data_IF_036530336347
#
_entry.id   IF_036530336347
#
_cell.length_a   1.000
_cell.length_b   1.000
_cell.length_c   1.000
_cell.angle_alpha   90.00
_cell.angle_beta   90.00
_cell.angle_gamma   90.00
#
_symmetry.space_group_name_H-M   'P 1'
#
loop_
_entity.id
_entity.type
_entity.pdbx_description
1 polymer ?
#
# COMPACT_ATOMS: atom_id res chain seq x y z
N UNK A 1 -20.46 -43.95 9.86
CA UNK A 1 -21.93 -43.40 9.67
C UNK A 1 -21.49 -42.42 9.27
N UNK A 2 -21.66 -41.97 7.99
CA UNK A 2 -22.53 -41.09 7.03
C UNK A 2 -22.53 -39.64 7.71
N UNK A 3 -22.42 -38.45 7.11
CA UNK A 3 -22.72 -38.32 5.58
C UNK A 3 -22.52 -36.35 5.32
N UNK A 4 -21.09 -35.61 5.05
CA UNK A 4 -21.27 -34.70 3.99
C UNK A 4 -22.30 -33.87 3.79
N UNK A 5 -21.77 -32.23 3.37
CA UNK A 5 -22.45 -31.49 2.81
C UNK A 5 -23.99 -30.51 3.30
N UNK A 6 -23.48 -29.61 3.15
CA UNK A 6 -24.55 -28.47 2.17
C UNK A 6 -24.42 -27.29 2.55
N UNK A 7 -23.36 -26.16 1.86
CA UNK A 7 -24.17 -25.95 0.09
C UNK A 7 -25.43 -25.32 0.30
N UNK A 8 -25.60 -23.77 0.15
CA UNK A 8 -26.17 -22.91 -1.00
C UNK A 8 -28.05 -22.73 -0.54
N UNK A 9 -28.62 -21.97 -0.67
CA UNK A 9 -29.55 -21.19 -1.37
C UNK A 9 -29.75 -19.65 -1.66
N UNK A 10 -29.84 -20.36 -2.37
CA UNK A 10 -30.99 -19.14 -3.71
C UNK A 10 -32.37 -19.32 -3.97
N UNK A 11 -33.06 -18.78 -4.77
CA UNK A 11 -34.61 -19.21 -4.99
C UNK A 11 -35.40 -18.99 -4.12
N UNK A 12 -36.55 -18.14 -4.29
CA UNK A 12 -37.64 -18.49 -4.82
C UNK A 12 -38.24 -17.23 -5.30
N UNK A 13 -39.13 -17.07 -6.55
CA UNK A 13 -40.01 -16.37 -7.52
C UNK A 13 -41.51 -16.81 -6.72
N UNK A 14 -41.86 -15.91 -6.97
CA UNK A 14 -44.00 -15.66 -6.77
C UNK A 14 -44.18 -14.82 -7.28
N UNK A 15 -45.33 -14.83 -8.14
CA UNK A 15 -46.47 -13.88 -8.51
C UNK A 15 -47.82 -13.41 -8.32
N UNK A 16 -48.08 -12.43 -7.87
CA UNK A 16 -49.43 -12.19 -7.70
C UNK A 16 -49.51 -10.38 -8.35
N UNK A 17 -50.74 -11.43 -9.45
CA UNK A 17 -52.09 -10.89 -10.11
C UNK A 17 -52.37 -9.93 -9.41
N UNK A 18 -52.88 -8.83 -9.79
CA UNK A 18 -54.10 -7.54 -9.40
C UNK A 18 -53.93 -6.64 -9.95
N UNK A 19 -55.38 -6.56 -10.52
CA UNK A 19 -56.27 -5.33 -11.73
C UNK A 19 -56.10 -4.28 -11.43
N UNK A 20 -55.47 -3.03 -12.37
CA UNK A 20 -56.25 -2.15 -13.19
C UNK A 20 -56.37 -0.41 -12.04
N UNK A 21 -55.91 0.50 -11.80
CA UNK A 21 -56.50 1.64 -11.71
C UNK A 21 -55.08 2.43 -12.83
N UNK A 22 -55.81 3.44 -13.60
CA UNK A 22 -55.20 4.16 -14.45
C UNK A 22 -54.72 5.22 -13.40
N UNK A 23 -53.37 5.72 -14.04
CA UNK A 23 -52.63 6.86 -13.70
C UNK A 23 -51.57 7.02 -14.58
N UNK A 24 -51.67 8.05 -15.71
CA UNK A 24 -50.82 8.99 -16.52
C UNK A 24 -49.24 7.96 -16.52
N UNK A 25 -49.22 7.99 -18.06
CA UNK A 25 -47.59 7.76 -18.80
C UNK A 25 -46.71 9.03 -18.56
N UNK A 26 -45.51 8.76 -17.85
CA UNK A 26 -44.64 9.87 -17.67
C UNK A 26 -44.14 9.88 -18.81
N UNK A 27 -44.49 10.54 -20.03
CA UNK A 27 -43.44 10.45 -20.89
C UNK A 27 -42.56 11.51 -20.96
N UNK A 28 -41.03 10.89 -19.98
CA UNK A 28 -40.20 11.86 -20.23
C UNK A 28 -39.69 12.44 -21.85
N UNK A 29 -39.95 13.89 -21.82
CA UNK A 29 -39.72 14.15 -23.36
C UNK A 29 -38.15 14.38 -23.34
N UNK A 30 -37.77 14.05 -24.62
CA UNK A 30 -36.54 14.13 -24.77
C UNK A 30 -35.90 15.48 -25.29
N UNK A 31 -35.96 16.02 -24.36
CA UNK A 31 -35.41 17.55 -24.44
C UNK A 31 -33.58 17.54 -24.31
N UNK A 32 -33.29 18.23 -25.98
CA UNK A 32 -31.88 18.21 -25.72
C UNK A 32 -31.64 19.72 -25.28
N UNK A 33 -31.45 19.78 -24.17
CA UNK A 33 -30.57 21.42 -23.72
C UNK A 33 -29.11 21.22 -23.97
N UNK A 34 -29.18 22.69 -24.19
CA UNK A 34 -28.18 23.15 -25.62
C UNK A 34 -26.69 22.49 -25.64
N UNK A 35 -26.31 22.92 -26.50
CA UNK A 35 -25.09 22.16 -26.69
C UNK A 35 -23.67 22.45 -26.26
N UNK A 36 -24.25 24.23 -25.43
CA UNK A 36 -23.25 24.54 -24.21
C UNK A 36 -23.49 23.63 -23.08
N UNK A 37 -24.61 23.43 -22.30
CA UNK A 37 -24.74 22.27 -21.05
C UNK A 37 -24.09 21.06 -21.70
N UNK A 38 -24.39 20.54 -22.82
CA UNK A 38 -23.85 19.28 -23.10
C UNK A 38 -22.34 19.59 -23.23
N UNK A 39 -21.31 20.65 -23.40
CA UNK A 39 -20.36 20.91 -23.43
C UNK A 39 -19.39 21.18 -22.25
N UNK A 40 -20.49 21.38 -21.46
CA UNK A 40 -20.03 22.20 -19.89
C UNK A 40 -19.95 20.22 -18.99
N UNK A 41 -21.15 19.66 -19.40
CA UNK A 41 -21.43 18.28 -18.80
C UNK A 41 -20.18 17.16 -19.20
N UNK A 42 -19.99 17.54 -20.32
CA UNK A 42 -18.50 17.19 -21.36
C UNK A 42 -17.12 17.56 -20.76
N UNK A 43 -17.21 18.56 -20.26
CA UNK A 43 -16.03 19.27 -19.66
C UNK A 43 -16.20 18.59 -17.91
N UNK A 44 -17.02 18.42 -17.44
CA UNK A 44 -17.44 17.95 -15.98
C UNK A 44 -17.04 16.78 -16.06
N UNK A 45 -17.37 15.37 -16.85
CA UNK A 45 -17.14 14.16 -17.12
C UNK A 45 -15.96 14.01 -17.58
N UNK A 46 -14.76 14.99 -18.08
CA UNK A 46 -13.42 14.92 -18.47
C UNK A 46 -12.73 15.48 -17.07
N UNK A 47 -13.51 15.49 -15.98
CA UNK A 47 -12.60 15.64 -15.02
C UNK A 47 -13.03 14.52 -13.88
N UNK A 48 -12.71 13.16 -14.58
CA UNK A 48 -12.30 11.57 -14.26
C UNK A 48 -11.04 12.12 -13.27
N UNK A 49 -11.20 12.71 -12.48
CA UNK A 49 -9.61 11.94 -11.53
C UNK A 49 -8.77 11.47 -12.83
N UNK A 50 -8.07 11.85 -13.12
CA UNK A 50 -6.20 11.22 -13.05
C UNK A 50 -6.39 10.53 -11.75
N UNK A 51 -6.61 9.82 -11.02
CA UNK A 51 -6.13 8.68 -10.45
C UNK A 51 -4.92 8.96 -9.80
N UNK A 52 -4.04 10.16 -9.15
CA UNK A 52 -3.05 9.77 -8.76
C UNK A 52 -2.18 9.26 -8.02
N UNK A 53 -1.40 8.58 -8.28
CA UNK A 53 -0.48 7.01 -7.61
C UNK A 53 0.50 7.52 -7.34
N UNK A 54 0.53 7.12 -6.12
CA UNK A 54 1.99 6.97 -5.08
C UNK A 54 3.10 5.53 -4.93
N UNK A 55 4.07 5.78 -4.81
CA UNK A 55 4.96 4.31 -4.77
C UNK A 55 4.71 3.86 -2.99
N UNK A 56 3.92 3.19 -2.74
CA UNK A 56 4.66 2.09 -1.43
C UNK A 56 5.51 1.20 -1.50
N UNK A 57 6.46 1.25 -0.58
CA UNK A 57 7.38 0.31 -0.43
C UNK A 57 7.17 0.40 1.65
N UNK A 58 8.25 -1.21 1.38
CA UNK A 58 8.18 -2.04 2.35
C UNK A 58 9.62 -2.95 2.45
N UNK A 59 10.44 -2.60 3.26
CA UNK A 59 11.65 -3.43 3.33
C UNK A 59 11.66 -3.71 4.58
N UNK A 60 12.45 -4.76 4.84
CA UNK A 60 12.72 -5.90 5.92
C UNK A 60 13.99 -6.60 6.59
N UNK A 61 13.94 -6.08 7.70
CA UNK A 61 15.42 -6.45 8.21
C UNK A 61 16.00 -7.24 9.18
N UNK A 62 16.23 -8.55 8.58
CA UNK A 62 16.73 -9.54 10.30
C UNK A 62 17.95 -9.01 10.60
N UNK A 63 17.58 -8.80 12.09
CA UNK A 63 18.27 -7.89 13.02
C UNK A 63 19.62 -8.90 13.46
N UNK A 64 20.68 -8.74 13.40
CA UNK A 64 21.67 -9.26 14.16
C UNK A 64 21.87 -10.10 15.20
N UNK A 65 21.54 -8.88 16.27
CA UNK A 65 21.21 -9.28 17.96
C UNK A 65 19.43 -9.02 18.08
N UNK A 66 19.12 -8.51 19.39
CA UNK A 66 17.78 -7.90 19.87
C UNK A 66 18.67 -6.39 19.75
N UNK A 67 16.58 -5.61 19.15
CA UNK A 67 17.04 -3.78 19.58
C UNK A 67 17.98 -3.32 20.14
N UNK A 68 18.00 -3.72 21.78
CA UNK A 68 18.90 -3.63 22.78
C UNK A 68 19.73 -3.81 22.73
N UNK A 69 20.32 -5.12 22.23
CA UNK A 69 22.08 -5.48 21.84
C UNK A 69 23.00 -4.18 22.08
N UNK A 70 24.09 -4.09 22.22
CA UNK A 70 25.09 -3.24 21.74
C UNK A 70 25.23 -3.26 20.16
N UNK A 71 25.32 -4.32 19.66
CA UNK A 71 25.76 -4.07 18.21
C UNK A 71 24.55 -3.54 17.73
N UNK A 72 23.36 -3.47 18.13
CA UNK A 72 22.32 -2.14 17.58
C UNK A 72 22.28 -0.88 17.67
N UNK A 73 23.32 -0.62 18.95
CA UNK A 73 23.35 0.75 19.17
C UNK A 73 23.56 2.15 17.92
N UNK A 74 24.37 2.16 17.49
CA UNK A 74 24.63 2.82 16.20
C UNK A 74 23.56 2.76 15.33
N UNK A 75 22.38 1.85 15.37
CA UNK A 75 21.22 1.33 14.05
C UNK A 75 20.04 2.03 14.79
N UNK A 76 20.11 1.82 16.29
CA UNK A 76 19.27 2.41 17.22
C UNK A 76 18.75 4.26 17.28
N UNK A 77 20.37 4.36 17.90
CA UNK A 77 21.18 5.89 17.80
C UNK A 77 20.51 6.97 17.26
N UNK A 78 20.28 6.12 15.56
CA UNK A 78 19.92 6.85 14.39
C UNK A 78 19.04 6.78 13.15
N UNK A 79 18.08 5.55 13.96
CA UNK A 79 16.74 5.75 13.86
C UNK A 79 16.03 7.25 13.39
N UNK A 80 15.80 8.25 14.45
CA UNK A 80 15.09 9.58 14.23
C UNK A 80 15.61 10.03 13.34
N UNK A 81 16.87 10.63 13.10
CA UNK A 81 17.83 10.87 11.97
C UNK A 81 17.55 10.51 10.60
N UNK A 82 16.93 9.37 10.50
CA UNK A 82 17.14 8.86 9.09
C UNK A 82 15.70 8.88 8.79
N UNK A 83 14.70 8.95 9.79
CA UNK A 83 13.47 9.38 9.54
C UNK A 83 13.07 10.46 9.58
N UNK A 84 14.03 11.60 10.03
CA UNK A 84 13.37 12.68 9.72
C UNK A 84 13.96 13.31 8.31
N UNK A 85 15.02 12.60 8.28
CA UNK A 85 16.13 12.62 6.57
C UNK A 85 14.88 12.31 5.78
N UNK A 86 14.11 11.57 5.57
CA UNK A 86 13.34 10.81 4.86
C UNK A 86 11.93 11.77 4.73
N UNK A 87 11.38 12.38 6.33
CA UNK A 87 10.24 13.34 6.06
C UNK A 87 10.51 14.69 5.44
N UNK A 88 11.45 14.81 5.08
CA UNK A 88 12.46 16.32 4.68
C UNK A 88 13.00 16.24 2.84
N UNK A 89 12.88 14.66 2.76
CA UNK A 89 12.96 14.83 1.46
C UNK A 89 12.04 14.75 0.26
N UNK A 90 12.45 14.98 -0.86
CA UNK A 90 11.80 15.45 -1.88
C UNK A 90 10.89 14.27 -2.15
N UNK A 91 9.78 14.61 -2.62
CA UNK A 91 8.73 13.39 -3.11
C UNK A 91 8.19 12.25 -1.85
N UNK A 92 8.35 12.65 -0.19
CA UNK A 92 8.00 11.76 0.76
C UNK A 92 6.70 12.34 1.16
N UNK A 93 6.17 11.21 1.21
CA UNK A 93 4.70 11.85 1.13
C UNK A 93 4.08 11.40 2.51
N UNK A 94 4.23 10.25 3.47
CA UNK A 94 4.13 9.51 4.13
C UNK A 94 5.13 8.11 4.71
N UNK A 95 4.99 7.53 6.11
CA UNK A 95 5.84 5.88 6.67
C UNK A 95 5.20 5.95 7.53
N UNK A 96 5.26 4.12 8.09
CA UNK A 96 4.21 3.83 8.92
C UNK A 96 5.37 4.32 10.24
N UNK A 97 4.29 4.19 11.57
CA UNK A 97 4.69 4.45 12.95
C UNK A 97 3.69 3.37 13.56
N UNK A 98 4.60 2.82 15.06
CA UNK A 98 3.31 1.96 15.31
C UNK A 98 2.61 3.26 16.26
N UNK A 99 1.58 2.49 16.32
CA UNK A 99 0.79 3.59 17.64
C UNK A 99 1.58 3.42 19.16
N UNK A 100 2.27 2.78 19.15
CA UNK A 100 2.92 2.64 20.75
C UNK A 100 4.27 3.12 20.42
N UNK A 101 4.98 3.24 19.62
CA UNK A 101 6.24 3.83 19.71
C UNK A 101 6.86 4.81 18.70
N UNK A 102 5.87 5.14 17.70
CA UNK A 102 5.91 6.16 16.88
C UNK A 102 7.57 5.43 15.72
N UNK A 103 7.38 4.56 15.92
CA UNK A 103 8.66 3.70 14.84
C UNK A 103 7.81 2.32 14.52
N UNK A 104 8.28 1.85 13.05
CA UNK A 104 7.52 0.29 12.52
C UNK A 104 8.40 -0.66 13.68
N UNK A 105 9.86 -0.51 13.77
CA UNK A 105 10.57 -1.42 14.44
C UNK A 105 9.71 -2.29 15.58
N UNK A 106 8.98 -1.91 16.04
CA UNK A 106 8.19 -3.13 17.10
C UNK A 106 7.23 -3.84 16.61
N UNK A 107 6.52 -3.91 15.06
CA UNK A 107 5.61 -4.04 14.45
C UNK A 107 5.92 -5.47 14.09
N UNK A 108 5.70 -6.63 14.57
CA UNK A 108 5.47 -7.90 14.77
C UNK A 108 4.51 -8.25 13.87
N UNK A 109 4.64 -8.70 12.41
CA UNK A 109 4.27 -9.09 10.90
C UNK A 109 4.74 -10.63 10.93
N UNK A 110 5.89 -10.75 11.56
CA UNK A 110 7.03 -11.99 10.92
C UNK A 110 6.86 -12.72 12.87
N UNK A 111 6.91 -14.46 12.58
CA UNK A 111 6.81 -15.17 13.81
C UNK A 111 8.57 -14.70 14.09
N UNK A 112 9.45 -14.74 13.40
CA UNK A 112 10.86 -14.35 13.58
C UNK A 112 10.68 -12.71 14.71
N UNK A 113 10.70 -12.75 15.76
CA UNK A 113 11.38 -11.20 16.28
C UNK A 113 12.44 -10.31 15.73
N UNK A 114 13.66 -10.70 15.62
CA UNK A 114 14.23 -9.80 14.97
C UNK A 114 14.19 -9.34 13.59
N UNK A 115 13.02 -9.96 13.11
CA UNK A 115 12.65 -9.28 11.38
C UNK A 115 12.13 -8.33 11.98
N UNK A 116 12.67 -6.34 11.58
CA UNK A 116 12.02 -5.76 11.87
C UNK A 116 11.35 -4.91 10.55
N UNK A 117 10.68 -3.95 10.46
CA UNK A 117 10.05 -3.65 9.32
C UNK A 117 10.36 -1.97 8.53
N UNK A 118 10.02 -1.32 7.78
CA UNK A 118 10.17 0.04 7.72
C UNK A 118 9.29 0.15 6.18
N UNK A 119 8.63 0.89 6.52
CA UNK A 119 7.55 0.72 5.07
C UNK A 119 7.23 2.37 5.24
N UNK A 120 7.16 3.10 3.80
CA UNK A 120 7.18 4.40 3.42
C UNK A 120 5.98 4.76 1.98
N UNK A 121 5.77 5.65 1.75
CA UNK A 121 5.15 6.54 0.51
C UNK A 121 6.12 7.16 -0.19
N UNK A 122 5.99 7.29 -1.19
CA UNK A 122 6.62 8.29 -2.10
C UNK A 122 5.64 8.98 -3.49
N UNK A 123 6.00 10.07 -3.65
CA UNK A 123 5.75 10.55 -5.09
C UNK A 123 5.93 9.46 -6.16
N UNK A 124 7.34 9.06 -6.69
CA UNK A 124 7.27 8.08 -7.49
C UNK A 124 8.70 7.19 -6.93
N UNK A 125 9.19 6.73 -7.72
CA UNK A 125 10.45 5.63 -7.67
C UNK A 125 11.78 6.63 -7.59
N UNK A 126 12.19 8.14 -8.60
CA UNK A 126 12.82 8.46 -8.68
C UNK A 126 13.30 9.33 -7.45
N UNK A 127 12.45 9.54 -6.58
CA UNK A 127 12.16 10.23 -5.17
C UNK A 127 12.80 9.38 -4.06
N UNK A 128 12.69 7.93 -3.92
CA UNK A 128 12.52 7.11 -3.28
C UNK A 128 14.12 6.22 -3.74
N UNK A 129 14.30 6.70 -5.07
CA UNK A 129 15.93 6.42 -4.90
C UNK A 129 16.89 7.51 -4.52
N UNK A 130 16.43 8.82 -4.67
CA UNK A 130 17.35 9.88 -4.16
C UNK A 130 17.29 9.64 -3.10
N UNK A 131 16.44 9.39 -2.20
CA UNK A 131 16.52 9.38 -0.64
C UNK A 131 17.43 8.54 -0.36
N UNK A 132 17.15 6.70 -0.80
CA UNK A 132 17.38 5.87 -0.47
C UNK A 132 18.94 5.42 -0.46
N UNK A 133 19.54 6.30 -1.52
CA UNK A 133 21.03 5.97 -2.35
C UNK A 133 21.65 6.89 -2.37
N UNK A 134 21.22 8.29 -2.43
CA UNK A 134 21.91 9.33 -2.49
C UNK A 134 21.79 10.67 -1.57
N UNK A 135 21.12 10.04 -0.90
CA UNK A 135 20.97 10.84 0.46
C UNK A 135 22.27 10.62 1.75
N UNK A 136 22.20 10.88 3.18
CA UNK A 136 22.96 10.59 4.09
C UNK A 136 22.54 9.12 4.74
N UNK A 137 21.19 8.57 4.10
CA UNK A 137 21.01 7.25 3.99
C UNK A 137 21.48 5.86 3.32
N UNK A 138 22.10 6.60 2.17
CA UNK A 138 23.18 5.69 1.97
C UNK A 138 24.36 5.30 2.42
N UNK A 139 24.66 5.46 3.84
CA UNK A 139 26.06 5.57 4.13
C UNK A 139 25.70 4.39 4.84
N UNK A 140 24.36 4.84 5.87
CA UNK A 140 23.64 3.32 6.47
C UNK A 140 23.27 1.92 5.58
N UNK A 141 22.91 2.31 4.27
CA UNK A 141 22.68 1.40 3.26
C UNK A 141 23.90 0.66 2.94
N UNK A 142 24.84 0.87 3.12
CA UNK A 142 26.63 0.29 2.73
C UNK A 142 26.75 -0.74 4.04
N UNK A 143 26.79 -0.14 5.27
CA UNK A 143 27.15 -0.65 6.37
C UNK A 143 26.05 -1.47 7.07
N UNK A 144 24.93 -1.69 6.40
CA UNK A 144 23.84 -2.38 7.09
C UNK A 144 24.18 -3.84 7.33
N UNK A 145 25.26 -4.55 6.89
CA UNK A 145 26.05 -6.23 7.72
C UNK A 145 26.42 -5.91 8.82
N UNK A 146 26.61 -4.59 9.65
CA UNK A 146 27.24 -4.50 10.26
C UNK A 146 25.90 -5.01 11.82
N UNK A 147 24.39 -4.34 11.29
CA UNK A 147 23.43 -4.50 12.06
C UNK A 147 22.24 -5.98 11.49
N UNK A 148 22.18 -6.22 10.42
CA UNK A 148 21.28 -6.83 9.73
C UNK A 148 22.31 -8.25 9.20
N UNK A 149 21.60 -9.30 9.46
CA UNK A 149 21.95 -10.42 8.81
C UNK A 149 21.50 -10.28 6.97
N UNK A 150 21.94 -11.53 5.95
CA UNK A 150 21.21 -11.49 4.95
C UNK A 150 19.66 -11.90 4.92
N UNK A 151 18.82 -11.70 4.18
CA UNK A 151 17.84 -12.78 3.66
C UNK A 151 18.14 -13.24 2.56
N UNK A 152 17.31 -14.77 2.86
CA UNK A 152 17.48 -15.49 1.51
C UNK A 152 16.30 -15.74 0.54
N UNK A 153 15.30 -14.46 1.14
CA UNK A 153 14.27 -13.84 0.33
C UNK A 153 14.37 -12.25 0.13
N UNK A 154 13.46 -11.24 -0.97
CA UNK A 154 13.57 -10.31 -0.96
C UNK A 154 13.38 -9.50 0.24
N UNK A 155 14.11 -8.66 0.55
CA UNK A 155 14.56 -7.73 2.12
C UNK A 155 13.47 -6.67 1.13
N UNK A 156 12.79 -6.41 0.08
CA UNK A 156 12.05 -4.91 -0.50
C UNK A 156 11.30 -5.44 -1.52
N UNK A 157 9.80 -4.49 -1.40
CA UNK A 157 9.13 -4.47 -2.29
C UNK A 157 8.48 -3.26 -2.32
N UNK A 158 7.99 -3.13 -3.68
CA UNK A 158 7.15 -1.56 -4.32
C UNK A 158 6.06 -1.87 -4.54
N UNK A 159 5.33 -1.21 -4.76
CA UNK A 159 3.93 -1.34 -5.14
C UNK A 159 3.07 -0.20 -5.33
N UNK A 160 2.19 0.33 -6.46
CA UNK A 160 1.38 1.47 -6.33
C UNK A 160 0.24 1.71 -5.77
N UNK A 161 0.26 2.83 -5.37
CA UNK A 161 -1.07 2.98 -4.13
C UNK A 161 -1.73 4.08 -4.76
N UNK A 162 -3.51 4.65 -4.78
CA UNK A 162 -3.89 5.65 -4.77
C UNK A 162 -3.41 6.77 -3.68
N UNK A 163 -3.16 7.89 -4.45
CA UNK A 163 -2.69 8.86 -3.69
C UNK A 163 -3.60 8.72 -2.04
N UNK A 164 -2.71 9.52 -1.22
CA UNK A 164 -3.73 9.25 0.46
C UNK A 164 -3.95 8.37 0.92
N UNK A 165 -3.62 7.13 0.22
CA UNK A 165 -3.34 5.56 0.91
C UNK A 165 -2.51 5.60 2.06
N UNK A 166 -2.73 5.30 2.91
CA UNK A 166 -1.79 4.44 3.86
C UNK A 166 -2.16 2.87 4.21
N UNK A 167 -0.96 2.35 3.51
CA UNK A 167 -1.26 0.93 3.30
C UNK A 167 -0.82 0.34 4.62
N UNK A 168 -1.04 -0.86 4.79
CA UNK A 168 -0.58 -2.01 6.51
C UNK A 168 0.36 -2.74 6.43
N UNK A 169 0.95 -2.61 7.29
CA UNK A 169 2.19 -3.70 7.65
C UNK A 169 1.44 -5.29 6.88
N UNK A 170 0.74 -5.40 7.07
CA UNK A 170 -0.09 -6.83 6.67
C UNK A 170 -0.17 -7.11 5.23
N UNK A 171 -1.07 -5.60 4.34
CA UNK A 171 -1.06 -6.02 2.79
C UNK A 171 0.42 -5.94 2.54
N UNK A 172 1.69 -4.76 3.02
CA UNK A 172 2.70 -4.86 2.32
C UNK A 172 3.68 -6.68 2.54
N UNK A 173 3.39 -7.12 3.91
CA UNK A 173 3.84 -8.42 3.65
C UNK A 173 3.17 -9.26 2.69
N UNK A 174 2.13 -9.14 2.04
CA UNK A 174 1.48 -10.03 1.19
C UNK A 174 1.75 -9.67 -0.30
N UNK A 175 2.37 -8.33 -0.25
CA UNK A 175 3.05 -7.59 -1.94
C UNK A 175 4.65 -8.15 -1.52
N UNK A 176 5.33 -8.34 -0.61
CA UNK A 176 6.40 -9.21 -0.55
C UNK A 176 6.33 -10.87 -0.80
N UNK A 177 5.31 -11.05 -0.22
CA UNK A 177 5.49 -12.37 -0.97
C UNK A 177 4.85 -12.72 -2.30
N UNK A 178 3.46 -11.81 -2.65
CA UNK A 178 3.81 -11.97 -4.40
C UNK A 178 4.80 -11.72 -5.09
N UNK A 179 5.98 -10.89 -4.11
CA UNK A 179 7.02 -10.40 -5.12
C UNK A 179 7.79 -11.82 -5.33
N UNK A 180 8.41 -12.55 -4.32
CA UNK A 180 9.06 -14.04 -3.79
C UNK A 180 8.41 -14.97 -4.57
N UNK A 181 7.13 -15.12 -4.19
CA UNK A 181 6.43 -16.23 -5.06
C UNK A 181 6.34 -16.31 -6.64
N UNK A 182 6.02 -14.66 -7.53
CA UNK A 182 5.68 -14.95 -8.41
C UNK A 182 6.91 -14.06 -9.40
N UNK A 183 7.74 -13.61 -8.97
CA UNK A 183 8.64 -12.38 -9.05
C UNK A 183 8.09 -10.98 -9.39
N UNK A 184 8.87 -9.89 -10.00
CA UNK A 184 8.13 -8.82 -10.40
C UNK A 184 7.14 -8.94 -11.01
N UNK A 185 6.09 -8.21 -10.66
CA UNK A 185 5.00 -7.81 -11.26
C UNK A 185 4.20 -6.42 -11.47
N UNK A 186 3.27 -6.33 -11.64
CA UNK A 186 2.51 -4.56 -11.77
C UNK A 186 2.13 -4.25 -10.19
N UNK A 187 1.63 -5.60 -9.91
CA UNK A 187 1.49 -4.92 -8.47
C UNK A 187 2.26 -5.45 -7.48
N UNK A 188 3.51 -6.05 -7.26
CA UNK A 188 4.65 -5.82 -6.68
C UNK A 188 6.07 -5.93 -7.02
N UNK A 189 7.00 -5.43 -7.73
CA UNK A 189 7.93 -5.15 -8.09
C UNK A 189 9.42 -4.97 -6.73
N UNK A 190 10.29 -4.82 -7.37
CA UNK A 190 11.45 -4.01 -6.30
C UNK A 190 12.37 -3.28 -7.72
N UNK A 191 13.82 -2.55 -7.00
CA UNK A 191 14.25 -1.76 -8.10
C UNK A 191 15.02 -2.24 -8.87
N UNK A 192 15.08 -3.75 -8.71
CA UNK A 192 15.64 -4.79 -9.90
C UNK A 192 14.76 -5.47 -10.95
#
# INVERSE_FOLDING_TARGET
>A
ASCMMNICFWRHVALFMGTLSLGTAFVIPLAIKSKSEATLALRSTNRRDQEVYHLAQLNIGKMRGDLEDPIMDDFRNNLDNINTLAEQSEGFVWRYQSSETGDATDTKIYDDNRIIINMSVWQDVDSLMQFAYKSGHGAFYRRRKEWFVPLETNAVVLWWVPAGSEPTPLQAKDKLELLDQMGPTADAFSFR
#
